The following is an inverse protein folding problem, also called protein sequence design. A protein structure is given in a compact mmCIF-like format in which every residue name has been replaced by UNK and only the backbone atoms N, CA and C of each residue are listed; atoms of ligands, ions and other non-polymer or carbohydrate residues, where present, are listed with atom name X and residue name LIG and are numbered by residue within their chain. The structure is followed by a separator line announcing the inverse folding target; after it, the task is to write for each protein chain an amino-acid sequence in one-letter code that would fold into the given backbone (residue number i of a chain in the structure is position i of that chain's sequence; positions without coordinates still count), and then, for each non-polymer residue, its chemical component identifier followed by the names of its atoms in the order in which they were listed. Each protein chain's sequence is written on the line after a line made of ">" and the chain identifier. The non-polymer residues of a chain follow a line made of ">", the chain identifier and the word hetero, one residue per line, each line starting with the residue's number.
data_IF_674093869070
#
_entry.id   IF_674093869070
#
_cell.length_a   1.000
_cell.length_b   1.000
_cell.length_c   1.000
_cell.angle_alpha   90.00
_cell.angle_beta   90.00
_cell.angle_gamma   90.00
#
_symmetry.space_group_name_H-M   'P 1'
#
loop_
_entity.id
_entity.type
_entity.pdbx_description
1 polymer ?
#
# COMPACT_ATOMS: atom_id res chain seq x y z
N UNK A 1 -39.76 -45.35 -10.30
CA UNK A 1 -39.32 -44.36 -9.85
C UNK A 1 -38.95 -43.38 -9.20
N UNK A 2 -39.44 -43.35 -7.53
CA UNK A 2 -40.25 -42.22 -7.16
C UNK A 2 -38.85 -41.27 -7.00
N UNK A 3 -38.72 -40.44 -7.49
CA UNK A 3 -37.52 -39.05 -7.10
C UNK A 3 -38.51 -38.56 -5.68
N UNK A 4 -37.82 -38.69 -4.85
CA UNK A 4 -38.04 -38.03 -3.59
C UNK A 4 -38.01 -36.58 -3.81
N UNK A 5 -39.03 -35.47 -3.43
CA UNK A 5 -39.26 -34.24 -3.52
C UNK A 5 -37.98 -33.62 -2.66
N UNK A 6 -37.63 -34.32 -1.46
CA UNK A 6 -36.51 -34.20 -0.73
C UNK A 6 -34.83 -33.73 -1.61
N UNK A 7 -34.42 -34.56 -2.80
CA UNK A 7 -34.01 -34.52 -3.57
C UNK A 7 -33.60 -33.84 -4.43
N UNK A 8 -34.87 -33.01 -5.05
CA UNK A 8 -35.04 -31.75 -5.69
C UNK A 8 -34.44 -30.83 -5.03
N UNK A 9 -34.85 -30.25 -2.98
CA UNK A 9 -34.65 -29.30 -2.70
C UNK A 9 -32.96 -29.49 -2.16
N UNK A 10 -32.71 -30.58 -1.85
CA UNK A 10 -31.44 -30.56 -2.24
C UNK A 10 -30.55 -29.88 -3.10
N UNK A 11 -30.65 -30.46 -4.07
CA UNK A 11 -29.98 -30.04 -5.62
C UNK A 11 -30.11 -28.59 -6.15
N UNK A 12 -31.87 -28.14 -5.46
CA UNK A 12 -31.84 -26.47 -5.99
C UNK A 12 -31.12 -25.73 -4.79
N UNK A 13 -30.59 -25.92 -3.74
CA UNK A 13 -30.21 -25.26 -3.19
C UNK A 13 -28.41 -25.41 -2.89
N UNK A 14 -28.14 -26.24 -3.96
CA UNK A 14 -26.71 -25.95 -4.24
C UNK A 14 -26.49 -25.44 -5.11
N UNK A 15 -27.17 -24.64 -6.04
CA UNK A 15 -27.24 -23.46 -7.16
C UNK A 15 -26.94 -22.15 -7.13
N UNK A 16 -27.37 -22.09 -5.71
CA UNK A 16 -27.70 -20.66 -5.36
C UNK A 16 -26.45 -19.89 -4.35
N UNK A 17 -25.26 -20.58 -4.43
CA UNK A 17 -24.05 -19.91 -3.57
C UNK A 17 -23.60 -19.13 -4.94
N UNK A 18 -24.28 -18.35 -5.29
CA UNK A 18 -22.89 -16.83 -6.22
C UNK A 18 -21.88 -16.90 -5.21
N UNK A 19 -20.98 -17.36 -5.26
CA UNK A 19 -19.74 -16.72 -4.81
C UNK A 19 -19.50 -15.34 -5.64
N UNK A 20 -19.36 -14.36 -5.15
CA UNK A 20 -19.00 -13.14 -5.30
C UNK A 20 -17.50 -13.26 -5.32
N UNK A 21 -16.81 -13.50 -5.94
CA UNK A 21 -15.08 -13.20 -5.87
C UNK A 21 -15.10 -11.58 -5.92
N UNK A 22 -14.97 -10.87 -4.87
CA UNK A 22 -14.55 -9.51 -5.14
C UNK A 22 -13.04 -9.18 -5.09
N UNK A 23 -12.52 -8.44 -5.90
CA UNK A 23 -10.94 -8.65 -5.73
C UNK A 23 -10.62 -7.50 -4.82
N UNK A 24 -9.87 -7.18 -4.01
CA UNK A 24 -9.62 -6.63 -3.31
C UNK A 24 -8.05 -6.13 -3.43
N UNK A 25 -7.39 -4.34 -3.07
CA UNK A 25 -6.64 -3.91 -4.21
C UNK A 25 -5.44 -4.45 -3.02
N UNK A 26 -4.18 -4.08 -3.61
CA UNK A 26 -2.83 -4.58 -2.90
C UNK A 26 -2.89 -3.40 -1.69
N UNK A 27 -1.92 -4.59 -0.38
CA UNK A 27 -1.44 -3.75 0.70
C UNK A 27 -0.34 -4.10 1.13
N UNK A 28 0.74 -3.22 1.47
CA UNK A 28 1.73 -3.18 2.20
C UNK A 28 2.01 -3.31 3.12
N UNK A 29 2.59 -4.54 4.31
CA UNK A 29 2.56 -4.70 5.31
C UNK A 29 4.00 -3.44 6.04
N UNK A 30 4.36 -3.11 5.85
CA UNK A 30 5.39 -2.09 6.30
C UNK A 30 4.60 -0.15 5.71
N UNK A 31 3.21 -0.11 5.81
CA UNK A 31 2.74 1.36 5.50
C UNK A 31 3.61 2.60 5.69
N UNK A 32 4.67 2.69 6.39
CA UNK A 32 5.21 3.38 7.07
C UNK A 32 6.45 3.83 5.67
N UNK A 33 6.79 2.95 5.19
CA UNK A 33 7.80 2.97 3.61
C UNK A 33 6.56 3.32 2.48
N UNK A 34 5.08 3.30 2.68
CA UNK A 34 4.88 3.52 0.92
C UNK A 34 3.12 4.58 1.54
N UNK A 35 3.86 5.99 2.12
CA UNK A 35 2.91 6.51 2.46
C UNK A 35 1.82 6.96 1.52
N UNK A 36 2.17 7.10 0.03
CA UNK A 36 1.32 8.06 -0.62
C UNK A 36 0.42 6.81 -1.11
N UNK A 37 0.33 5.32 -0.76
CA UNK A 37 -0.80 4.44 -0.86
C UNK A 37 -1.08 4.64 0.47
N UNK A 38 -0.76 5.00 1.45
CA UNK A 38 -1.90 4.70 2.79
C UNK A 38 -2.75 6.09 2.93
N UNK A 39 -1.99 7.64 2.50
CA UNK A 39 -3.01 8.88 2.79
C UNK A 39 -2.80 9.92 1.75
N UNK A 40 -3.33 10.31 0.57
CA UNK A 40 -3.13 11.80 -0.11
C UNK A 40 -2.59 12.86 0.27
N UNK A 41 -3.21 12.73 1.88
CA UNK A 41 -2.64 14.29 2.42
C UNK A 41 -1.32 13.57 2.93
N UNK A 42 -0.98 13.45 2.86
CA UNK A 42 0.54 12.81 3.49
C UNK A 42 2.11 13.58 2.25
N UNK A 43 1.64 13.83 1.30
CA UNK A 43 2.11 14.19 -0.24
C UNK A 43 3.07 15.60 0.68
N UNK A 44 4.16 15.64 0.28
CA UNK A 44 4.94 16.63 0.52
C UNK A 44 5.66 16.67 2.04
N UNK A 45 4.61 15.71 3.21
CA UNK A 45 4.90 15.90 5.01
C UNK A 45 5.74 15.07 5.27
N UNK A 46 7.08 15.39 5.22
CA UNK A 46 8.06 14.58 5.51
C UNK A 46 9.49 15.79 5.64
N UNK A 47 10.23 15.71 7.06
CA UNK A 47 11.74 16.39 7.03
C UNK A 47 12.68 16.62 5.97
N UNK A 48 12.65 17.24 5.03
CA UNK A 48 13.36 17.13 4.14
C UNK A 48 12.73 17.65 2.59
N UNK A 49 13.34 18.10 1.88
CA UNK A 49 12.89 18.82 0.32
C UNK A 49 12.29 17.96 -0.56
N UNK A 50 13.13 16.36 -0.71
CA UNK A 50 12.16 15.25 -1.45
C UNK A 50 12.17 14.04 -0.75
N UNK A 51 11.08 13.40 -0.84
CA UNK A 51 11.36 11.72 -0.61
C UNK A 51 11.19 11.34 -1.71
N UNK A 52 11.95 9.68 -1.47
CA UNK A 52 11.59 8.49 -2.78
C UNK A 52 11.37 7.46 -1.92
N UNK A 53 10.40 6.77 -2.31
CA UNK A 53 10.40 5.67 -1.80
C UNK A 53 10.24 4.17 -2.78
N UNK A 54 10.59 3.16 -2.63
CA UNK A 54 10.48 1.79 -3.19
C UNK A 54 10.11 1.30 -2.12
N UNK A 55 8.83 0.14 -2.64
CA UNK A 55 8.97 -0.63 -1.75
C UNK A 55 8.61 -2.41 -2.92
N UNK A 56 8.68 -3.49 -2.42
CA UNK A 56 8.70 -4.71 -3.22
C UNK A 56 7.83 -5.80 -1.87
N UNK A 57 6.60 -6.13 -2.41
CA UNK A 57 6.03 -7.48 -1.82
C UNK A 57 6.00 -8.44 -2.72
N UNK A 58 6.53 -9.84 -1.91
CA UNK A 58 5.93 -11.36 -2.36
C UNK A 58 5.07 -12.05 -1.61
N UNK A 59 4.06 -12.47 -1.87
CA UNK A 59 3.11 -13.56 -0.93
C UNK A 59 2.54 -14.67 -2.04
N UNK A 60 2.69 -15.62 -1.01
CA UNK A 60 2.23 -16.84 -1.30
C UNK A 60 3.12 -17.62 -2.40
N UNK A 61 4.57 -17.60 -2.26
CA UNK A 61 5.41 -18.18 -3.04
C UNK A 61 5.35 -19.42 -2.54
N UNK A 62 4.78 -19.85 -1.20
CA UNK A 62 4.47 -21.61 -0.60
C UNK A 62 3.63 -22.11 -1.31
N UNK A 63 2.83 -21.86 -1.84
CA UNK A 63 1.62 -21.64 -2.48
C UNK A 63 1.64 -22.16 -3.91
N UNK A 64 1.64 -21.24 -4.78
CA UNK A 64 1.54 -21.10 -6.37
C UNK A 64 2.70 -20.39 -6.81
N UNK A 65 2.16 -19.37 -7.58
CA UNK A 65 3.30 -18.28 -8.88
C UNK A 65 2.70 -17.29 -7.32
N UNK A 66 3.96 -16.38 -6.84
CA UNK A 66 4.28 -15.32 -6.10
C UNK A 66 3.04 -14.30 -6.72
N UNK A 67 2.31 -13.74 -6.11
CA UNK A 67 1.80 -12.20 -5.82
C UNK A 67 2.82 -11.49 -5.49
N UNK A 68 2.87 -10.57 -6.48
CA UNK A 68 4.43 -9.75 -6.39
C UNK A 68 3.54 -8.11 -6.63
N UNK A 69 3.78 -7.50 -5.79
CA UNK A 69 3.77 -6.18 -5.48
C UNK A 69 4.99 -4.91 -5.47
N UNK A 70 5.38 -4.18 -6.43
CA UNK A 70 5.81 -3.09 -6.71
C UNK A 70 5.12 -1.75 -6.49
N UNK A 71 5.89 -0.66 -5.54
CA UNK A 71 5.58 0.83 -5.65
C UNK A 71 7.02 1.65 -5.74
N UNK A 72 6.73 2.57 -6.36
CA UNK A 72 7.66 3.86 -6.61
C UNK A 72 7.04 4.87 -6.36
N UNK A 73 7.49 5.61 -5.20
CA UNK A 73 6.77 6.99 -5.32
C UNK A 73 7.92 8.19 -4.78
N UNK A 74 7.74 9.63 -5.41
CA UNK A 74 8.50 10.37 -5.06
C UNK A 74 7.18 11.62 -4.92
N UNK A 75 7.59 12.92 -4.17
CA UNK A 75 7.15 13.69 -3.02
C UNK A 75 8.10 14.95 -3.01
N UNK A 76 7.64 16.24 -3.42
CA UNK A 76 8.18 17.30 -2.94
C UNK A 76 7.95 17.73 -1.90
N UNK A 77 8.71 18.70 -1.22
CA UNK A 77 8.35 19.69 0.14
C UNK A 77 8.47 20.85 -0.07
N UNK A 78 7.46 21.52 -0.82
CA UNK A 78 7.72 22.87 -1.19
C UNK A 78 6.97 23.49 -0.34
N UNK A 79 8.17 24.50 0.78
CA UNK A 79 7.79 25.21 1.74
C UNK A 79 7.21 26.11 1.59
N UNK A 80 6.42 27.02 0.15
CA UNK A 80 5.98 28.32 -0.02
C UNK A 80 4.59 27.22 -1.16
N UNK A 81 5.13 26.75 -1.62
CA UNK A 81 3.86 26.26 -2.78
C UNK A 81 3.18 24.69 -2.59
N UNK A 82 2.71 24.63 -3.31
CA UNK A 82 1.64 23.32 -3.18
C UNK A 82 2.50 21.76 -3.20
N UNK A 83 2.94 21.18 -2.37
CA UNK A 83 3.51 20.25 -2.49
C UNK A 83 2.99 19.32 -3.49
N UNK A 84 3.80 18.37 -4.00
CA UNK A 84 3.12 17.28 -5.22
C UNK A 84 4.05 16.21 -5.25
N UNK A 85 3.40 14.63 -5.21
CA UNK A 85 3.89 13.67 -5.02
C UNK A 85 3.65 13.00 -7.03
N UNK A 86 4.26 12.23 -7.13
CA UNK A 86 3.67 11.22 -7.68
C UNK A 86 3.75 9.25 -7.03
N UNK A 87 3.15 8.36 -7.43
CA UNK A 87 3.39 7.06 -7.22
C UNK A 87 2.88 6.28 -8.42
N UNK A 88 3.42 5.03 -8.95
CA UNK A 88 3.56 3.88 -9.64
C UNK A 88 3.62 2.78 -8.55
N UNK A 89 2.14 2.07 -8.67
CA UNK A 89 2.12 0.94 -8.29
C UNK A 89 2.21 -0.09 -9.32
N UNK A 90 2.72 -1.62 -9.55
CA UNK A 90 2.70 -2.48 -10.17
C UNK A 90 2.15 -3.64 -9.59
N UNK A 91 0.85 -4.19 -9.61
CA UNK A 91 0.63 -5.88 -8.74
C UNK A 91 0.50 -6.55 -9.96
N UNK A 92 0.85 -7.72 -10.00
CA UNK A 92 0.81 -9.19 -10.63
C UNK A 92 0.58 -10.21 -9.83
N UNK A 93 -0.57 -10.76 -10.06
CA UNK A 93 -1.43 -11.94 -9.56
C UNK A 93 -1.46 -13.32 -10.05
N UNK A 94 -1.26 -14.44 -9.42
CA UNK A 94 -1.73 -15.33 -10.20
C UNK A 94 -0.82 -15.84 -11.55
N UNK A 95 -1.22 -17.05 -11.86
CA UNK A 95 -0.94 -18.21 -12.66
C UNK A 95 -1.55 -17.42 -14.15
N UNK A 96 -2.58 -16.60 -14.03
CA UNK A 96 -2.89 -15.82 -15.51
C UNK A 96 -2.01 -14.64 -15.74
N UNK A 97 -0.96 -14.04 -14.50
CA UNK A 97 0.09 -13.05 -14.44
C UNK A 97 -1.33 -11.52 -14.76
N UNK A 98 -2.08 -11.54 -14.20
CA UNK A 98 -3.18 -10.87 -13.94
C UNK A 98 -2.26 -9.78 -14.10
N UNK A 99 -1.83 -8.74 -14.21
CA UNK A 99 -1.50 -7.27 -13.82
C UNK A 99 -1.97 -5.56 -13.68
N UNK A 100 -1.91 -5.25 -12.83
CA UNK A 100 -2.34 -4.11 -12.95
C UNK A 100 -1.25 -3.07 -12.50
N UNK A 101 -0.94 -1.84 -13.29
CA UNK A 101 -0.43 -1.00 -13.51
C UNK A 101 -1.29 0.05 -13.17
N UNK A 102 -0.95 0.86 -11.73
CA UNK A 102 -1.74 2.04 -11.48
C UNK A 102 -0.45 3.34 -11.58
N UNK A 103 -1.19 4.59 -11.86
CA UNK A 103 -0.03 5.93 -11.92
C UNK A 103 -1.45 6.94 -11.34
N UNK A 104 -0.49 7.12 -9.93
CA UNK A 104 -0.92 8.56 -9.67
C UNK A 104 -0.70 10.03 -9.31
N UNK A 105 -1.00 10.96 -9.86
CA UNK A 105 -0.20 12.48 -9.28
C UNK A 105 -1.28 12.81 -8.08
N UNK A 106 -0.53 13.65 -6.95
CA UNK A 106 -1.26 13.89 -6.09
C UNK A 106 -0.73 15.44 -5.38
N UNK A 107 -1.39 15.93 -4.85
CA UNK A 107 -1.36 17.03 -3.56
C UNK A 107 -1.33 17.28 -2.62
N UNK A 108 -1.18 18.39 -1.75
CA UNK A 108 -2.12 18.34 -0.08
C UNK A 108 -1.73 19.67 0.17
N UNK A 109 -3.04 20.33 1.05
CA UNK A 109 -2.78 21.60 1.35
C UNK A 109 -2.53 21.30 2.87
N UNK A 110 -1.95 22.10 3.47
CA UNK A 110 -2.10 22.59 5.07
C UNK A 110 -3.25 23.51 5.42
N UNK A 111 -4.25 23.15 5.87
CA UNK A 111 -5.62 23.83 6.74
C UNK A 111 -5.03 24.29 7.78
N UNK A 112 -4.76 23.69 8.87
CA UNK A 112 -4.30 24.67 9.98
C UNK A 112 -2.28 23.69 10.09
N UNK A 113 -1.52 24.75 10.48
CA UNK A 113 -0.07 24.33 10.38
C UNK A 113 0.19 25.60 11.15
N UNK A 114 0.68 25.46 12.95
CA UNK A 114 1.57 25.66 13.65
C UNK A 114 2.50 25.11 14.49
N UNK A 115 3.04 24.96 15.82
CA UNK A 115 4.23 24.35 16.53
C UNK A 115 4.10 23.18 16.98
N UNK A 116 2.38 23.25 17.44
CA UNK A 116 1.55 21.96 18.04
C UNK A 116 0.87 20.92 17.20
N UNK A 117 0.42 21.61 15.78
CA UNK A 117 -0.90 20.42 15.40
C UNK A 117 -0.78 21.12 14.30
N UNK A 118 -1.26 20.51 13.09
CA UNK A 118 -1.00 20.45 11.49
C UNK A 118 -2.15 19.44 11.05
N UNK A 119 -3.51 20.00 10.43
CA UNK A 119 -4.16 19.73 9.64
C UNK A 119 -3.84 19.62 8.12
N UNK A 120 -3.94 18.80 7.48
CA UNK A 120 -4.04 18.47 5.76
C UNK A 120 -5.01 18.27 5.23
N UNK A 121 -4.95 18.39 3.88
CA UNK A 121 -6.09 18.10 2.98
C UNK A 121 -5.23 17.45 2.18
N UNK A 122 -5.59 15.76 1.22
CA UNK A 122 -5.11 15.87 0.10
C UNK A 122 -5.77 15.23 -0.63
N UNK A 123 -5.31 15.04 -2.03
CA UNK A 123 -5.95 14.39 -3.02
C UNK A 123 -4.87 13.85 -4.27
N UNK A 124 -5.42 13.16 -4.97
CA UNK A 124 -4.48 12.18 -5.88
C UNK A 124 -5.43 11.66 -6.68
N UNK A 125 -4.80 12.03 -8.35
CA UNK A 125 -5.78 11.61 -9.35
C UNK A 125 -4.90 11.25 -10.37
N UNK A 126 -5.17 9.59 -11.24
CA UNK A 126 -4.35 9.14 -12.34
C UNK A 126 -5.19 7.93 -12.88
N UNK A 127 -4.69 7.17 -13.73
CA UNK A 127 -5.36 6.04 -14.42
C UNK A 127 -4.30 4.89 -13.89
N UNK A 128 -5.13 3.40 -13.97
CA UNK A 128 -5.12 2.59 -14.13
C UNK A 128 -5.00 1.72 -14.96
N UNK A 129 -4.06 0.76 -15.66
CA UNK A 129 -4.16 -0.24 -16.60
C UNK A 129 -4.25 -1.80 -16.10
N UNK A 130 -5.36 -2.26 -16.56
CA UNK A 130 -5.66 -3.56 -15.97
C UNK A 130 -5.67 -4.70 -17.51
N UNK A 131 -4.50 -5.69 -17.16
CA UNK A 131 -4.11 -6.19 -18.14
C UNK A 131 -4.15 -8.21 -17.78
N UNK A 132 -4.16 -8.87 -18.73
CA UNK A 132 -4.20 -10.25 -18.48
C UNK A 132 -3.45 -10.82 -19.72
N UNK A 133 -2.94 -11.76 -19.01
CA UNK A 133 -1.57 -12.39 -19.88
C UNK A 133 -2.43 -13.95 -20.65
N UNK A 134 -2.89 -14.04 -21.61
CA UNK A 134 -3.36 -15.10 -22.05
C UNK A 134 -2.37 -16.31 -22.80
N UNK A 135 -1.38 -16.30 -23.25
CA UNK A 135 -0.81 -16.82 -24.03
C UNK A 135 -0.15 -17.71 -23.05
N UNK A 136 -0.04 -17.59 -21.72
CA UNK A 136 0.00 -18.87 -20.47
C UNK A 136 -1.42 -19.45 -19.83
N UNK A 137 -2.24 -19.08 -20.85
CA UNK A 137 -3.47 -19.56 -20.02
C UNK A 137 -4.23 -20.89 -21.02
N UNK A 138 -4.57 -22.19 -20.52
CA UNK A 138 -5.19 -22.94 -21.45
C UNK A 138 -6.63 -23.17 -21.19
N UNK A 139 -7.32 -23.40 -22.09
CA UNK A 139 -8.61 -23.49 -22.20
C UNK A 139 -9.35 -24.87 -22.41
N UNK A 140 -10.57 -25.42 -21.63
CA UNK A 140 -11.02 -26.48 -22.31
C UNK A 140 -11.13 -26.80 -23.55
N UNK A 141 -11.56 -26.02 -23.96
CA UNK A 141 -12.00 -26.03 -25.50
C UNK A 141 -10.81 -26.34 -26.26
N UNK A 142 -9.54 -26.12 -25.83
CA UNK A 142 -8.14 -26.70 -26.46
C UNK A 142 -7.81 -27.90 -26.03
N UNK A 143 -9.05 -28.85 -25.40
CA UNK A 143 -8.60 -29.94 -25.17
C UNK A 143 -8.59 -31.64 -26.40
N UNK A 144 -8.47 -32.12 -26.82
CA UNK A 144 -9.06 -32.54 -27.85
C UNK A 144 -9.72 -34.12 -27.71
N UNK A 145 -9.59 -34.53 -26.31
CA UNK A 145 -10.46 -35.66 -25.94
C UNK A 145 -9.39 -36.71 -25.69
N UNK A 146 -8.17 -36.29 -26.20
CA UNK A 146 -6.86 -36.96 -25.16
C UNK A 146 -5.54 -36.07 -24.80
N UNK A 147 -5.07 -35.47 -25.48
CA UNK A 147 -4.40 -34.36 -25.08
C UNK A 147 -4.87 -32.79 -25.03
N UNK A 148 -4.44 -31.87 -24.45
CA UNK A 148 -4.14 -30.56 -24.89
C UNK A 148 -3.17 -30.29 -26.16
N UNK A 149 -4.32 -29.62 -26.93
CA UNK A 149 -3.50 -28.99 -27.90
C UNK A 149 -3.60 -27.09 -28.11
N UNK A 150 -2.43 -26.65 -28.12
CA UNK A 150 -2.23 -25.25 -27.66
C UNK A 150 -2.85 -24.72 -29.65
N UNK A 151 -3.33 -25.21 -30.39
CA UNK A 151 -3.20 -24.72 -32.28
C UNK A 151 -5.15 -24.69 -32.05
N UNK A 152 -6.30 -25.09 -31.01
CA UNK A 152 -7.47 -25.24 -31.13
C UNK A 152 -7.73 -24.03 -30.49
N UNK A 153 -8.85 -23.80 -31.15
CA UNK A 153 -9.11 -22.43 -30.71
C UNK A 153 -9.98 -22.37 -29.29
N UNK A 154 -9.46 -21.67 -28.70
CA UNK A 154 -9.96 -21.25 -27.13
C UNK A 154 -11.65 -21.02 -27.14
N UNK A 155 -12.21 -20.95 -27.87
CA UNK A 155 -13.53 -20.44 -27.96
C UNK A 155 -14.17 -19.32 -27.13
N UNK A 156 -13.07 -18.52 -26.06
CA UNK A 156 -13.37 -17.59 -25.52
C UNK A 156 -13.21 -16.18 -26.31
N UNK A 157 -14.27 -15.20 -25.77
CA UNK A 157 -14.24 -14.21 -26.67
C UNK A 157 -13.98 -13.37 -25.68
N UNK A 158 -12.72 -12.58 -25.31
CA UNK A 158 -12.34 -11.31 -24.35
C UNK A 158 -12.10 -10.20 -25.43
N UNK A 159 -13.26 -9.35 -25.34
CA UNK A 159 -13.23 -7.60 -26.37
C UNK A 159 -12.16 -6.65 -26.27
N UNK A 160 -11.12 -7.11 -24.66
CA UNK A 160 -9.90 -6.28 -24.28
C UNK A 160 -9.15 -7.57 -23.50
N UNK A 161 -8.35 -7.24 -23.84
CA UNK A 161 -7.08 -7.85 -22.23
C UNK A 161 -6.45 -6.81 -21.76
N UNK A 162 -6.82 -5.39 -22.37
CA UNK A 162 -6.46 -4.67 -21.50
C UNK A 162 -7.70 -3.37 -20.99
N UNK A 163 -7.96 -3.28 -19.69
CA UNK A 163 -9.02 -2.05 -19.52
C UNK A 163 -8.01 -0.91 -18.71
N UNK A 164 -8.87 -0.07 -18.95
CA UNK A 164 -7.93 1.35 -18.33
C UNK A 164 -9.33 2.40 -18.31
N UNK A 165 -8.89 2.49 -17.15
CA UNK A 165 -9.49 3.66 -16.39
C UNK A 165 -9.00 4.86 -15.04
N UNK A 166 -9.65 5.70 -14.80
CA UNK A 166 -9.42 6.78 -13.98
C UNK A 166 -9.61 6.32 -12.49
N UNK A 167 -8.73 6.83 -11.31
CA UNK A 167 -8.67 7.22 -10.23
C UNK A 167 -8.86 8.49 -9.59
N UNK A 168 -9.26 8.23 -8.45
CA UNK A 168 -9.47 9.45 -7.63
C UNK A 168 -9.49 8.88 -6.08
N UNK A 169 -8.42 9.85 -5.56
CA UNK A 169 -8.82 9.50 -4.10
C UNK A 169 -8.46 11.03 -3.44
N UNK A 170 -9.11 10.85 -1.96
CA UNK A 170 -8.60 12.16 -0.89
C UNK A 170 -8.81 11.48 0.22
N UNK A 171 -7.73 12.10 0.80
CA UNK A 171 -7.04 12.16 2.38
C UNK A 171 -7.04 13.25 3.01
N UNK A 172 -6.96 12.78 4.46
CA UNK A 172 -7.17 13.84 5.78
C UNK A 172 -5.74 13.45 6.79
N UNK A 173 -5.59 14.16 6.86
CA UNK A 173 -4.14 13.84 8.05
C UNK A 173 -4.55 15.34 9.40
N UNK A 174 -3.86 14.57 10.13
CA UNK A 174 -4.07 14.78 11.29
C UNK A 174 -3.19 15.09 12.49
N UNK A 175 -2.09 15.68 12.53
CA UNK A 175 -1.21 15.38 13.94
C UNK A 175 -0.81 16.34 14.96
N UNK A 176 -0.69 16.10 16.10
CA UNK A 176 -0.60 16.66 16.93
C UNK A 176 1.03 16.05 18.18
N UNK A 177 1.79 16.92 18.06
CA UNK A 177 2.78 17.32 18.98
C UNK A 177 2.96 17.61 20.30
N UNK A 178 3.27 17.02 21.16
CA UNK A 178 3.30 17.36 22.69
C UNK A 178 5.05 17.03 23.18
N UNK A 179 5.34 17.85 23.18
CA UNK A 179 7.16 17.48 23.28
C UNK A 179 7.95 16.18 23.24
N UNK A 180 7.42 15.56 24.31
CA UNK A 180 7.99 13.24 23.61
C UNK A 180 7.06 12.89 22.75
N UNK A 181 5.75 13.26 22.49
CA UNK A 181 4.88 12.52 22.18
C UNK A 181 4.13 13.53 21.23
N UNK A 182 4.09 12.08 20.07
CA UNK A 182 3.51 12.85 18.66
C UNK A 182 2.29 11.71 18.40
N UNK A 183 1.21 12.36 18.27
CA UNK A 183 -0.08 11.52 17.55
C UNK A 183 -0.39 11.59 16.31
N UNK A 184 -0.75 11.24 15.63
CA UNK A 184 -0.95 11.14 13.78
C UNK A 184 -2.22 10.06 13.88
N UNK A 185 -3.47 11.05 13.05
CA UNK A 185 -4.72 10.57 12.63
C UNK A 185 -4.51 10.72 11.24
N UNK A 186 -5.00 9.67 10.29
CA UNK A 186 -5.28 9.17 8.84
C UNK A 186 -6.63 9.30 8.59
N UNK A 187 -7.25 9.64 7.63
CA UNK A 187 -8.60 9.19 6.91
C UNK A 187 -8.36 9.55 5.50
N UNK A 188 -8.53 8.59 4.79
CA UNK A 188 -8.32 8.17 3.39
C UNK A 188 -9.58 7.91 2.58
N UNK A 189 -10.27 8.10 1.58
CA UNK A 189 -10.71 7.29 0.52
C UNK A 189 -10.11 6.86 -0.73
N UNK A 190 -10.25 6.01 -1.38
CA UNK A 190 -9.77 5.61 -2.67
C UNK A 190 -10.98 4.94 -3.75
N UNK A 191 -10.88 5.17 -4.72
CA UNK A 191 -11.65 5.05 -5.82
C UNK A 191 -12.74 5.41 -5.95
N UNK A 192 -12.59 6.78 -5.35
CA UNK A 192 -14.21 7.25 -5.25
C UNK A 192 -14.95 7.89 -6.32
N UNK A 193 -14.64 7.51 -7.34
CA UNK A 193 -15.11 7.99 -8.94
C UNK A 193 -15.56 6.33 -9.55
N UNK A 194 -15.46 5.11 -8.57
CA UNK A 194 -16.00 3.80 -8.37
C UNK A 194 -16.01 3.51 -9.93
N UNK A 195 -14.64 3.36 -10.76
CA UNK A 195 -14.63 3.09 -12.22
C UNK A 195 -14.78 1.68 -12.34
N UNK A 196 -16.05 1.51 -13.33
CA UNK A 196 -15.70 0.61 -14.41
C UNK A 196 -14.76 -0.26 -14.49
N UNK A 197 -14.88 -1.54 -14.18
CA UNK A 197 -13.29 -2.39 -14.06
C UNK A 197 -13.67 -3.84 -15.44
N UNK A 198 -14.84 -3.94 -15.56
CA UNK A 198 -15.30 -5.18 -16.74
C UNK A 198 -14.35 -5.10 -17.93
N UNK A 199 -13.93 -6.47 -17.95
CA UNK A 199 -13.02 -6.58 -18.86
C UNK A 199 -13.92 -7.21 -20.15
N UNK A 200 -15.60 -7.78 -19.98
CA UNK A 200 -15.97 -8.14 -21.06
C UNK A 200 -16.95 -7.41 -21.62
N UNK A 201 -16.89 -5.90 -21.31
CA UNK A 201 -18.32 -5.32 -21.62
C UNK A 201 -18.95 -5.65 -21.04
N UNK A 202 -19.03 -6.18 -20.31
CA UNK A 202 -20.88 -6.80 -19.30
C UNK A 202 -21.61 -5.92 -18.84
N UNK A 203 -23.08 -6.46 -18.92
CA UNK A 203 -23.86 -5.52 -18.46
C UNK A 203 -24.35 -6.31 -17.12
N UNK A 204 -24.58 -5.67 -16.34
CA UNK A 204 -24.33 -4.47 -15.40
C UNK A 204 -22.54 -4.38 -15.53
N UNK A 205 -22.15 -3.40 -14.95
CA UNK A 205 -21.01 -2.91 -15.30
C UNK A 205 -20.49 -3.22 -13.80
N UNK A 206 -19.24 -3.75 -13.30
CA UNK A 206 -18.37 -4.34 -12.36
C UNK A 206 -17.42 -2.98 -11.79
N UNK A 207 -18.43 -2.04 -11.12
CA UNK A 207 -17.88 -0.86 -10.63
C UNK A 207 -16.62 -1.56 -9.09
N UNK A 208 -15.70 -0.63 -9.08
CA UNK A 208 -14.67 -0.76 -8.75
C UNK A 208 -15.30 0.01 -6.52
N UNK A 209 -14.96 -0.79 -6.26
CA UNK A 209 -15.43 -0.86 -4.11
C UNK A 209 -14.34 0.42 -4.07
N UNK A 210 -14.99 1.33 -3.06
CA UNK A 210 -14.57 2.44 -2.16
C UNK A 210 -13.76 1.90 -1.33
N UNK A 211 -12.46 2.35 -1.05
CA UNK A 211 -11.29 1.64 -0.15
C UNK A 211 -11.21 2.69 0.68
N UNK A 212 -11.71 2.93 2.14
CA UNK A 212 -11.17 3.55 2.94
C UNK A 212 -10.47 2.65 3.83
N UNK A 213 -9.59 4.05 4.26
CA UNK A 213 -8.26 3.57 5.33
C UNK A 213 -8.39 4.48 6.55
N UNK A 214 -8.10 3.95 7.40
CA UNK A 214 -8.11 4.68 9.05
C UNK A 214 -6.79 4.28 9.61
N UNK A 215 -6.40 4.97 10.44
CA UNK A 215 -4.43 4.80 10.90
C UNK A 215 -4.90 5.71 11.91
N UNK A 216 -4.88 5.25 12.89
CA UNK A 216 -3.37 5.93 13.87
C UNK A 216 -2.75 5.34 14.90
N UNK A 217 -1.63 6.35 15.26
CA UNK A 217 -0.17 6.26 15.35
C UNK A 217 -0.07 7.24 16.82
N UNK A 218 0.77 6.88 17.92
CA UNK A 218 1.20 7.36 18.65
C UNK A 218 2.39 6.94 18.91
N UNK A 219 3.56 8.21 19.14
CA UNK A 219 5.05 8.11 19.12
C UNK A 219 5.38 8.67 20.84
N UNK A 220 5.83 7.86 21.25
CA UNK A 220 6.38 7.90 22.80
C UNK A 220 7.90 8.00 22.58
N UNK A 221 8.40 9.53 22.64
CA UNK A 221 10.03 9.36 22.91
C UNK A 221 10.72 9.27 24.57
N UNK A 222 10.65 7.34 24.75
CA UNK A 222 11.07 7.61 25.99
C UNK A 222 12.28 7.96 26.76
N UNK A 223 13.41 7.94 25.95
CA UNK A 223 14.24 8.75 26.22
C UNK A 223 15.08 9.98 24.89
N UNK A 224 16.05 10.10 24.63
CA UNK A 224 17.15 10.89 23.53
C UNK A 224 17.41 9.41 22.70
N UNK A 225 17.58 8.24 23.14
CA UNK A 225 17.65 7.18 22.53
C UNK A 225 16.72 6.26 21.89
N UNK A 226 15.73 5.87 22.90
CA UNK A 226 14.41 5.10 22.44
C UNK A 226 13.57 5.66 22.74
N UNK A 227 12.66 5.47 21.27
CA UNK A 227 11.37 5.71 20.93
C UNK A 227 10.50 4.76 20.23
N UNK A 228 8.82 4.66 21.20
CA UNK A 228 8.46 3.80 20.90
C UNK A 228 6.88 4.46 20.08
N UNK A 229 6.38 3.64 19.13
CA UNK A 229 5.48 3.87 18.01
C UNK A 229 4.40 3.00 18.30
N UNK A 230 3.01 2.95 19.11
CA UNK A 230 1.93 1.82 18.61
C UNK A 230 0.99 2.63 17.58
N UNK A 231 0.76 1.60 17.11
CA UNK A 231 -0.48 2.24 15.58
C UNK A 231 -1.60 1.40 15.38
N UNK A 232 -2.55 1.36 14.90
CA UNK A 232 -4.03 0.80 14.92
C UNK A 232 -3.99 1.42 13.71
N UNK A 233 -4.36 0.35 12.39
CA UNK A 233 -4.67 0.54 10.72
C UNK A 233 -5.60 -0.31 10.51
N UNK A 234 -7.18 0.47 9.95
CA UNK A 234 -7.95 -0.23 9.39
C UNK A 234 -8.24 -0.17 7.83
N UNK A 235 -8.35 -0.83 7.09
CA UNK A 235 -8.87 -0.86 5.67
C UNK A 235 -10.15 -1.65 5.48
N UNK A 236 -10.70 -0.95 4.83
CA UNK A 236 -12.47 -1.54 3.86
C UNK A 236 -12.35 -1.63 2.46
N UNK A 237 -12.63 -2.30 2.05
CA UNK A 237 -12.84 -2.31 0.70
C UNK A 237 -14.13 -3.35 0.15
N UNK A 238 -15.33 -2.79 -0.17
CA UNK A 238 -16.42 -3.80 -0.29
C UNK A 238 -16.79 -4.47 0.86
N UNK A 239 -16.59 -5.94 1.15
CA UNK A 239 -17.23 -7.13 1.75
C UNK A 239 -15.47 -7.14 2.86
N UNK A 240 -14.28 -6.77 2.03
CA UNK A 240 -13.17 -7.26 2.50
C UNK A 240 -12.53 -6.05 3.94
N UNK A 241 -11.89 -6.71 5.04
CA UNK A 241 -11.51 -5.81 6.13
C UNK A 241 -10.51 -6.33 6.71
N UNK A 242 -9.62 -5.53 6.95
CA UNK A 242 -8.58 -5.62 7.56
C UNK A 242 -8.30 -4.39 9.00
N UNK A 243 -7.98 -5.60 9.78
CA UNK A 243 -7.44 -4.13 10.84
C UNK A 243 -6.25 -4.91 11.32
N UNK A 244 -4.76 -3.79 11.42
CA UNK A 244 -3.65 -4.07 11.79
C UNK A 244 -3.47 -3.33 13.10
N UNK A 245 -2.89 -4.08 14.48
CA UNK A 245 -2.37 -3.39 15.22
C UNK A 245 -1.24 -4.12 15.48
N UNK A 246 -0.60 -2.82 16.04
CA UNK A 246 1.53 -2.97 16.24
C UNK A 246 2.31 -1.96 17.06
N UNK A 247 3.39 -2.31 17.69
CA UNK A 247 4.03 -1.25 17.97
C UNK A 247 5.88 -1.49 17.38
N UNK A 248 6.54 -0.65 17.33
CA UNK A 248 7.86 -0.19 16.75
C UNK A 248 8.56 0.46 18.05
N UNK A 249 9.68 -0.07 17.84
CA UNK A 249 10.70 0.11 18.49
C UNK A 249 12.21 0.64 18.14
N UNK A 250 12.25 2.10 18.17
CA UNK A 250 13.79 2.69 17.61
C UNK A 250 14.87 2.94 18.52
N UNK A 251 15.97 2.58 18.40
CA UNK A 251 17.07 2.53 19.07
C UNK A 251 17.97 3.76 18.34
N UNK A 252 18.08 4.91 18.48
CA UNK A 252 18.99 5.86 18.02
C UNK A 252 20.31 6.00 18.29
N UNK A 253 20.87 5.65 17.48
CA UNK A 253 22.23 5.73 18.04
C UNK A 253 23.49 7.15 17.65
N UNK A 254 22.71 7.97 16.76
CA UNK A 254 23.38 9.33 16.32
C UNK A 254 22.32 10.39 15.91
N UNK A 255 22.00 11.78 16.53
CA UNK A 255 20.95 12.15 15.77
C UNK A 255 21.37 13.65 15.56
N UNK A 256 21.70 14.15 14.66
CA UNK A 256 22.29 15.48 14.13
C UNK A 256 21.61 15.72 13.33
N UNK A 257 21.36 17.45 13.23
CA UNK A 257 20.44 18.07 12.42
C UNK A 257 20.74 17.36 10.38
N UNK A 258 21.53 16.61 10.06
CA UNK A 258 21.75 16.30 8.75
C UNK A 258 21.99 14.70 8.23
N UNK A 259 21.97 14.45 10.20
CA UNK A 259 22.69 12.95 10.31
C UNK A 259 22.09 12.20 11.44
N UNK A 260 21.32 11.30 10.72
CA UNK A 260 20.30 9.99 11.60
C UNK A 260 20.59 8.77 11.50
N UNK A 261 20.99 7.90 12.41
CA UNK A 261 21.76 6.29 12.47
C UNK A 261 21.05 6.22 13.55
N UNK A 262 19.58 5.13 13.22
CA UNK A 262 18.85 4.19 13.99
C UNK A 262 18.49 2.74 13.72
N UNK A 263 18.34 2.28 14.41
CA UNK A 263 18.14 0.71 13.95
C UNK A 263 16.42 0.60 14.54
N UNK A 264 15.32 0.31 14.07
CA UNK A 264 14.66 0.18 14.23
C UNK A 264 13.46 -1.30 14.01
N UNK A 265 12.96 -1.77 14.73
CA UNK A 265 12.17 -3.12 14.79
C UNK A 265 10.52 -2.87 15.22
N UNK A 266 9.55 -3.52 15.02
CA UNK A 266 8.36 -3.58 15.43
C UNK A 266 7.49 -5.15 15.20
N UNK A 267 6.49 -5.49 15.64
CA UNK A 267 5.79 -6.70 15.84
C UNK A 267 3.95 -6.05 15.85
N UNK A 268 3.97 -6.62 14.44
CA UNK A 268 1.80 -6.60 14.25
C UNK A 268 1.24 -7.99 14.13
N UNK A 269 0.29 -7.21 14.44
CA UNK A 269 -0.44 -8.31 14.21
C UNK A 269 -1.89 -8.19 13.37
N UNK A 270 -2.41 -9.21 12.34
CA UNK A 270 -3.17 -8.73 11.21
C UNK A 270 -4.30 -9.36 11.50
N UNK A 271 -5.95 -9.22 11.91
CA UNK A 271 -6.86 -9.71 12.37
C UNK A 271 -7.13 -10.64 11.26
N UNK A 272 -6.91 -12.45 11.94
CA UNK A 272 -7.74 -13.17 11.18
C UNK A 272 -6.73 -13.57 9.97
N UNK A 273 -5.48 -13.25 9.81
CA UNK A 273 -4.32 -13.57 8.81
C UNK A 273 -3.29 -13.46 8.96
N UNK A 274 -2.12 -12.85 9.59
CA UNK A 274 -1.22 -12.76 10.06
C UNK A 274 -0.73 -12.33 11.42
N UNK A 275 0.50 -12.57 11.92
CA UNK A 275 1.83 -11.78 12.52
C UNK A 275 2.54 -11.10 11.61
N UNK A 276 3.36 -10.40 11.82
CA UNK A 276 4.34 -10.27 11.19
C UNK A 276 5.28 -9.22 11.89
N UNK A 277 6.87 -9.21 11.46
CA UNK A 277 8.39 -8.98 12.30
C UNK A 277 8.48 -7.79 10.95
N UNK A 278 8.76 -6.17 11.61
CA UNK A 278 9.80 -5.48 10.85
C UNK A 278 10.68 -5.01 11.31
N UNK A 279 11.46 -4.92 10.79
CA UNK A 279 12.89 -4.44 11.21
C UNK A 279 13.90 -3.60 9.99
N UNK A 280 14.29 -2.75 10.55
CA UNK A 280 15.65 -1.73 9.63
C UNK A 280 16.44 -0.69 10.57
N UNK A 281 16.76 -0.16 9.25
CA UNK A 281 17.77 0.84 9.37
C UNK A 281 17.88 2.32 8.72
N UNK A 282 17.77 3.48 9.65
CA UNK A 282 17.75 4.78 9.18
C UNK A 282 19.27 4.96 9.32
N UNK A 283 19.51 4.84 7.74
CA UNK A 283 21.30 5.84 7.52
C UNK A 283 21.65 7.22 6.92
N UNK A 284 21.37 7.92 7.60
CA UNK A 284 21.25 9.54 7.49
C UNK A 284 20.33 9.83 6.22
N UNK A 285 20.19 9.53 5.16
CA UNK A 285 18.84 9.90 4.41
C UNK A 285 18.27 8.74 4.08
N UNK A 286 18.69 7.86 3.96
CA UNK A 286 18.30 6.17 3.88
C UNK A 286 17.07 5.70 4.86
N UNK A 287 16.06 5.14 4.88
CA UNK A 287 15.52 4.06 5.71
C UNK A 287 15.05 3.14 5.27
N UNK A 288 15.90 1.99 5.49
CA UNK A 288 15.67 0.72 4.85
C UNK A 288 14.74 -0.19 5.76
N UNK A 289 14.14 -1.08 5.22
CA UNK A 289 13.19 -1.94 6.13
C UNK A 289 13.06 -3.34 5.56
N UNK A 290 12.75 -4.62 5.85
CA UNK A 290 12.30 -5.63 5.64
C UNK A 290 11.27 -6.11 6.80
N UNK A 291 10.21 -7.05 6.00
CA UNK A 291 9.46 -7.43 6.76
C UNK A 291 8.68 -8.92 6.49
N UNK A 292 8.92 -9.51 7.30
CA UNK A 292 8.09 -11.08 6.93
C UNK A 292 6.78 -11.81 7.95
N UNK A 293 5.58 -11.79 7.09
CA UNK A 293 4.42 -12.43 7.62
C UNK A 293 4.42 -13.88 8.01
N UNK A 294 4.05 -14.12 9.04
CA UNK A 294 3.91 -15.43 9.20
C UNK A 294 2.38 -15.84 9.23
N UNK A 295 2.00 -16.64 8.82
CA UNK A 295 0.68 -16.93 8.18
C UNK A 295 -0.03 -17.71 9.25
N UNK A 296 -1.38 -17.30 9.89
CA UNK A 296 -2.35 -17.72 10.57
C UNK A 296 -3.14 -17.92 10.27
N UNK A 297 -3.80 -17.70 9.22
CA UNK A 297 -5.34 -17.88 8.43
C UNK A 297 -5.65 -19.41 7.88
N UNK A 298 -6.75 -19.54 7.57
CA UNK A 298 -7.05 -20.78 7.48
C UNK A 298 -6.63 -21.21 6.04
N UNK A 299 -5.22 -20.44 5.64
CA UNK A 299 -4.47 -20.90 4.69
C UNK A 299 -3.16 -21.46 5.28
N UNK A 300 -3.03 -21.85 6.69
CA UNK A 300 -2.04 -22.68 6.94
C UNK A 300 -1.89 -24.03 6.45
N UNK A 301 -2.52 -24.66 6.26
CA UNK A 301 -2.37 -25.87 5.48
C UNK A 301 -1.69 -26.53 4.09
N UNK A 302 -1.52 -24.74 3.10
CA UNK A 302 -1.45 -24.53 2.11
C UNK A 302 0.05 -24.20 2.06
N UNK A 303 0.07 -22.99 3.16
CA UNK A 303 1.21 -22.78 3.11
C UNK A 303 2.60 -22.80 3.99
N UNK A 304 2.43 -23.60 4.85
CA UNK A 304 2.95 -24.34 6.20
C UNK A 304 3.42 -22.67 6.99
N UNK A 305 2.45 -22.46 7.45
CA UNK A 305 3.01 -21.25 7.98
C UNK A 305 3.96 -20.05 6.95
N UNK A 306 3.76 -19.79 6.25
CA UNK A 306 4.63 -19.04 5.12
C UNK A 306 4.30 -18.20 4.57
N UNK A 307 4.29 -16.39 5.20
CA UNK A 307 3.18 -15.64 4.55
C UNK A 307 4.15 -14.38 3.16
N UNK A 308 4.30 -13.71 3.80
CA UNK A 308 4.95 -12.62 2.49
C UNK A 308 6.37 -11.97 3.16
N UNK A 309 6.62 -11.62 1.94
CA UNK A 309 7.90 -10.80 2.49
C UNK A 309 7.92 -9.75 1.87
N UNK A 310 8.48 -8.36 2.16
CA UNK A 310 8.49 -7.35 1.78
C UNK A 310 9.64 -6.42 2.15
N UNK A 311 10.42 -5.63 1.25
CA UNK A 311 11.25 -4.76 1.11
C UNK A 311 10.97 -3.08 1.09
N UNK A 312 11.29 -2.59 1.50
CA UNK A 312 10.73 -1.21 1.28
C UNK A 312 12.23 -0.11 1.78
N UNK A 313 12.04 0.67 1.06
CA UNK A 313 13.73 1.95 1.18
C UNK A 313 12.93 3.24 0.67
N UNK A 314 13.61 3.87 1.71
CA UNK A 314 13.27 5.68 1.59
C UNK A 314 14.23 6.04 1.68
N UNK A 315 14.29 7.28 0.71
CA UNK A 315 15.28 8.34 0.60
C UNK A 315 14.81 9.32 0.65
N UNK A 316 15.45 10.20 2.33
CA UNK A 316 15.11 11.83 2.19
C UNK A 316 16.03 12.67 2.30
N UNK A 317 15.97 13.49 0.78
CA UNK A 317 17.22 14.19 0.51
C UNK A 317 16.78 15.49 1.39
N UNK A 318 17.81 16.26 1.58
CA UNK A 318 17.46 17.58 2.70
C UNK A 318 19.05 18.09 1.75
N UNK A 319 18.27 19.69 1.47
CA UNK A 319 19.53 20.42 1.08
C UNK A 319 20.63 21.17 2.46
N UNK A 320 21.97 20.79 2.29
CA UNK A 320 22.73 21.86 3.49
C UNK A 320 22.70 23.24 3.17
N UNK A 321 21.60 23.96 4.15
CA UNK A 321 21.71 25.09 4.58
C UNK A 321 23.47 25.66 4.55
N UNK A 322 24.02 26.25 3.49
CA UNK A 322 24.95 26.96 3.25
C UNK A 322 24.96 27.83 4.77
N UNK A 323 25.51 27.70 5.69
CA UNK A 323 25.51 28.79 7.01
C UNK A 323 26.64 29.83 6.20
N UNK A 324 26.11 30.78 5.92
CA UNK A 324 27.02 32.49 5.54
C UNK A 324 26.95 32.73 6.79
N UNK A 325 28.72 32.24 7.10
CA UNK A 325 29.52 33.28 8.13
C UNK A 325 29.06 34.51 7.72
N UNK A 326 28.42 35.41 8.80
CA UNK A 326 28.77 36.57 9.01
C UNK A 326 29.95 37.28 9.07
N UNK A 327 30.47 37.83 7.84
CA UNK A 327 31.67 38.22 7.45
C UNK A 327 31.37 39.22 8.29
N UNK A 328 32.23 39.28 9.34
CA UNK A 328 32.87 40.42 10.48
C UNK A 328 33.58 41.66 9.70
N UNK A 329 33.49 42.60 9.23
CA UNK A 329 34.14 42.91 8.74
C UNK A 329 34.99 43.95 9.91
N UNK A 330 35.99 43.51 10.38
CA UNK A 330 36.55 44.53 11.47
C UNK A 330 36.50 46.10 10.62
N UNK A 331 35.76 47.12 11.62
CA UNK A 331 36.21 48.35 10.43
C UNK A 331 38.04 48.42 11.04
N UNK A 332 38.57 48.77 9.71
CA UNK A 332 39.63 49.39 10.42
C UNK A 332 39.55 50.86 10.60
N UNK A 333 40.01 50.95 12.14
CA UNK A 333 40.17 52.37 12.53
C UNK A 333 41.89 52.81 11.85
N UNK A 334 41.86 53.73 11.40
CA UNK A 334 43.17 54.39 11.21
C UNK A 334 43.15 55.58 12.11
#
# INVERSE_FOLDING_TARGET
>A
MRIRVFDIMLFTGLFVIQITSLAQDFHFSMNQLSPLNLNPAIVGNFDGDMRINSNHRSQWSAVTIPYSTYSISADLNTKKQLPIGFIINQDRAGDSKFNTIQFNLGSAFNLISDSIQQLRVGFQSGITTRGINTNDITFDAQYNGTQFDPNLPTNENFSNFNHVYGNLNLGVHYMVNFKSQLIQIHASCFNLNQSNQSFLGATPPVSLDLKWIGKISHSYLINDFFSLTSSGFITRQGPHQEILIGTEFQYTLAELSYLKRAFWTGIYYRTRDAVFVSSGLIFDAWKIGLSYDINLSKLIPASNMRGGFEIGVAYIMKKKIKLVSPLFICPDYL
#
